data_IF_966258598300
#
_entry.id   IF_966258598300
#
_cell.length_a   1.000
_cell.length_b   1.000
_cell.length_c   1.000
_cell.angle_alpha   90.00
_cell.angle_beta   90.00
_cell.angle_gamma   90.00
#
_symmetry.space_group_name_H-M   'P 1'
#
loop_
_entity.id
_entity.type
_entity.pdbx_description
1 polymer ?
#
# COMPACT_ATOMS: atom_id res chain seq x y z
N UNK A 1 17.86 -5.66 -16.13
CA UNK A 1 16.63 -4.85 -15.81
C UNK A 1 15.82 -4.62 -17.06
N UNK A 2 14.59 -4.66 -17.36
CA UNK A 2 13.77 -4.86 -18.37
C UNK A 2 14.04 -3.13 -18.89
N UNK A 3 14.46 -2.55 -20.18
CA UNK A 3 14.72 -1.53 -20.02
C UNK A 3 13.99 -1.36 -21.90
N UNK A 4 13.11 -0.49 -21.88
CA UNK A 4 12.91 0.24 -22.95
C UNK A 4 12.79 1.51 -23.65
N UNK A 5 12.51 2.02 -24.53
CA UNK A 5 12.87 3.46 -25.08
C UNK A 5 11.64 4.21 -25.69
N UNK A 6 10.78 5.19 -25.25
CA UNK A 6 9.89 6.00 -25.48
C UNK A 6 9.55 6.30 -27.24
N UNK A 7 8.15 6.11 -27.69
CA UNK A 7 8.12 6.19 -29.27
C UNK A 7 7.12 7.37 -28.96
N UNK A 8 6.38 7.53 -28.63
CA UNK A 8 5.14 8.56 -28.49
C UNK A 8 4.62 9.11 -26.89
N UNK A 9 4.57 10.11 -27.14
CA UNK A 9 3.70 10.88 -25.75
C UNK A 9 2.30 11.75 -25.97
N UNK A 10 1.45 11.19 -25.11
CA UNK A 10 -0.15 11.99 -25.66
C UNK A 10 -0.28 12.38 -24.04
N UNK A 11 -0.50 13.65 -23.72
CA UNK A 11 -0.73 13.74 -22.21
C UNK A 11 -0.36 12.72 -21.44
N UNK A 12 -0.88 12.02 -20.73
CA UNK A 12 -0.65 11.00 -19.65
C UNK A 12 -0.45 10.02 -20.17
N UNK A 13 -0.40 9.16 -21.39
CA UNK A 13 -0.35 8.19 -22.08
C UNK A 13 0.87 8.04 -22.31
N UNK A 14 1.88 6.96 -22.66
CA UNK A 14 3.29 7.39 -23.15
C UNK A 14 3.31 6.03 -23.54
N UNK A 15 3.94 5.48 -24.80
CA UNK A 15 4.03 4.51 -25.41
C UNK A 15 5.33 4.14 -25.82
N UNK A 16 6.05 2.91 -25.39
CA UNK A 16 7.18 2.71 -24.55
C UNK A 16 7.73 1.28 -25.62
N UNK A 17 8.67 0.98 -27.00
CA UNK A 17 9.52 -0.22 -26.98
C UNK A 17 10.14 -0.82 -26.53
N UNK A 18 10.65 -1.68 -26.71
CA UNK A 18 11.68 -3.17 -25.94
C UNK A 18 11.18 -3.53 -24.71
N UNK A 19 10.27 -3.34 -24.63
CA UNK A 19 9.66 -4.11 -23.16
C UNK A 19 8.89 -5.32 -23.04
N UNK A 20 9.16 -6.52 -24.11
CA UNK A 20 8.72 -7.35 -24.53
C UNK A 20 8.56 -8.36 -23.28
N UNK A 21 9.49 -8.08 -22.10
CA UNK A 21 9.61 -8.92 -20.84
C UNK A 21 8.78 -8.55 -19.98
N UNK A 22 7.99 -7.40 -20.12
CA UNK A 22 7.64 -6.50 -18.95
C UNK A 22 5.97 -7.41 -18.91
N UNK A 23 5.58 -7.11 -17.93
CA UNK A 23 3.77 -7.53 -17.91
C UNK A 23 2.84 -6.07 -17.83
N UNK A 24 1.85 -6.70 -17.99
CA UNK A 24 0.55 -6.12 -18.33
C UNK A 24 0.61 -5.91 -16.40
N UNK A 25 -0.19 -4.32 -16.00
CA UNK A 25 -0.14 -4.11 -14.94
C UNK A 25 1.51 -3.68 -14.09
N UNK A 26 2.76 -3.90 -14.58
CA UNK A 26 3.97 -3.64 -13.97
C UNK A 26 4.33 -2.19 -13.97
N UNK A 27 4.41 -1.68 -12.79
CA UNK A 27 5.24 0.08 -12.39
C UNK A 27 6.16 -0.09 -13.27
N UNK A 28 6.80 1.21 -14.08
CA UNK A 28 7.40 1.78 -14.97
C UNK A 28 7.89 3.24 -14.49
N UNK A 29 9.17 3.36 -14.50
CA UNK A 29 10.04 4.19 -14.16
C UNK A 29 10.24 5.11 -15.59
N UNK A 30 9.24 6.36 -16.32
CA UNK A 30 9.61 6.96 -17.38
C UNK A 30 10.68 8.40 -17.45
N UNK A 31 11.51 8.49 -18.66
CA UNK A 31 12.31 9.58 -18.52
C UNK A 31 13.34 9.46 -17.60
N UNK A 32 14.47 10.68 -17.58
CA UNK A 32 15.55 10.73 -17.00
C UNK A 32 15.12 11.16 -15.44
N UNK A 33 13.97 11.72 -15.14
CA UNK A 33 13.30 12.17 -13.91
C UNK A 33 12.78 10.89 -13.62
N UNK A 34 12.36 9.30 -14.26
CA UNK A 34 12.36 8.07 -13.53
C UNK A 34 11.03 8.80 -12.77
N UNK A 35 10.08 9.22 -13.48
CA UNK A 35 8.51 9.49 -13.51
C UNK A 35 7.81 8.01 -12.83
N UNK A 36 6.50 7.90 -12.59
CA UNK A 36 6.06 6.87 -11.82
C UNK A 36 4.58 6.30 -13.08
N UNK A 37 4.97 5.36 -13.94
CA UNK A 37 3.65 4.90 -14.46
C UNK A 37 3.43 3.49 -14.25
N UNK A 38 2.16 3.04 -15.22
CA UNK A 38 2.13 1.84 -15.11
C UNK A 38 1.66 1.06 -16.34
N UNK A 39 1.99 -0.03 -17.14
CA UNK A 39 1.90 -0.44 -18.08
C UNK A 39 0.57 -0.90 -18.05
N UNK A 40 -0.13 -0.69 -18.99
CA UNK A 40 -2.28 -0.48 -19.46
C UNK A 40 -2.51 -1.67 -20.26
N UNK A 41 -0.98 -1.85 -21.04
CA UNK A 41 -1.77 -2.95 -22.33
C UNK A 41 -0.23 -2.68 -22.97
N UNK A 42 0.17 -4.14 -23.66
CA UNK A 42 1.27 -4.70 -24.19
C UNK A 42 0.64 -4.95 -25.77
N UNK A 43 1.22 -4.71 -26.60
CA UNK A 43 1.04 -5.37 -28.32
C UNK A 43 2.20 -5.83 -29.08
N UNK A 44 3.26 -6.76 -28.73
CA UNK A 44 4.13 -7.30 -29.57
C UNK A 44 5.01 -6.90 -28.52
N UNK A 45 6.50 -5.88 -28.59
CA UNK A 45 7.28 -5.38 -27.46
C UNK A 45 6.91 -4.25 -27.19
N UNK A 46 5.91 -4.01 -27.90
CA UNK A 46 5.03 -1.75 -27.32
C UNK A 46 4.64 -1.78 -25.92
N UNK A 47 5.16 -1.55 -25.14
CA UNK A 47 4.21 -1.13 -24.49
C UNK A 47 3.58 0.36 -24.39
N UNK A 48 1.89 0.29 -23.44
CA UNK A 48 0.86 1.38 -23.60
C UNK A 48 0.85 2.19 -21.72
N UNK A 49 1.32 2.91 -21.33
CA UNK A 49 1.74 3.09 -20.13
C UNK A 49 1.30 4.46 -19.40
N UNK A 50 0.41 4.53 -18.62
CA UNK A 50 -0.38 5.39 -17.98
C UNK A 50 0.75 6.16 -17.09
N UNK A 51 1.00 7.29 -16.97
CA UNK A 51 1.82 8.42 -16.37
C UNK A 51 1.24 8.74 -15.19
N UNK A 52 1.38 8.28 -13.70
CA UNK A 52 0.96 9.45 -13.02
C UNK A 52 1.21 10.39 -12.56
N UNK A 53 2.16 10.99 -13.10
CA UNK A 53 2.86 12.72 -12.82
C UNK A 53 2.89 13.03 -14.18
N UNK A 54 2.95 14.41 -14.16
CA UNK A 54 2.99 15.51 -15.38
C UNK A 54 3.75 14.97 -16.09
N UNK A 55 3.81 14.72 -17.64
CA UNK A 55 4.61 14.17 -18.73
C UNK A 55 4.92 15.27 -19.04
N UNK A 56 5.00 16.91 -18.85
CA UNK A 56 5.60 17.68 -20.21
C UNK A 56 6.88 17.78 -19.90
N UNK A 57 7.78 17.56 -20.84
CA UNK A 57 8.77 17.81 -21.66
C UNK A 57 9.37 16.49 -21.34
N UNK A 58 9.11 15.13 -21.53
CA UNK A 58 9.30 13.67 -22.01
C UNK A 58 9.04 13.35 -23.36
N UNK A 59 10.05 12.91 -24.24
CA UNK A 59 9.59 12.77 -25.52
C UNK A 59 10.40 11.83 -25.98
N UNK A 60 9.44 10.79 -27.06
CA UNK A 60 10.87 9.66 -27.87
C UNK A 60 11.99 9.81 -27.53
N UNK A 61 12.34 8.68 -27.42
CA UNK A 61 13.82 8.41 -27.10
C UNK A 61 14.44 8.47 -25.93
N UNK A 62 13.09 8.88 -25.03
CA UNK A 62 13.45 8.55 -23.04
C UNK A 62 13.53 7.51 -22.88
N UNK A 63 14.48 7.21 -22.11
CA UNK A 63 14.43 5.50 -21.30
C UNK A 63 13.12 5.11 -20.36
N UNK A 64 12.35 4.22 -20.03
CA UNK A 64 11.65 3.60 -19.65
C UNK A 64 11.70 2.28 -19.03
N UNK A 65 12.02 1.70 -17.71
CA UNK A 65 12.56 0.85 -16.82
C UNK A 65 11.63 0.21 -16.01
N UNK A 66 11.00 -0.86 -16.61
CA UNK A 66 10.15 -2.04 -15.66
C UNK A 66 10.97 -2.19 -13.83
N UNK A 67 9.84 -2.42 -13.45
CA UNK A 67 10.19 -2.49 -11.98
C UNK A 67 10.05 -3.87 -11.74
N UNK A 68 9.17 -4.48 -12.76
CA UNK A 68 8.96 -6.20 -13.00
C UNK A 68 7.86 -6.46 -12.10
N UNK A 69 7.23 -5.61 -10.91
CA UNK A 69 6.22 -6.01 -10.04
C UNK A 69 4.82 -5.30 -10.70
N UNK A 70 3.71 -5.10 -10.16
CA UNK A 70 2.60 -4.39 -10.13
C UNK A 70 2.51 -3.37 -8.99
N UNK A 71 1.80 -2.24 -9.48
CA UNK A 71 1.76 -1.39 -8.19
C UNK A 71 1.06 -2.00 -7.11
N UNK A 72 2.04 -1.75 -5.58
CA UNK A 72 1.79 -2.08 -4.31
C UNK A 72 2.32 -1.45 -3.49
N UNK A 73 1.35 -1.33 -2.32
CA UNK A 73 1.95 -0.91 -1.24
C UNK A 73 3.02 -1.53 -0.22
N UNK A 74 3.27 -0.77 0.79
CA UNK A 74 4.01 -1.06 1.58
C UNK A 74 3.59 -1.33 3.05
N UNK A 75 3.43 -2.67 3.61
CA UNK A 75 2.26 -2.64 4.51
C UNK A 75 3.09 -2.62 5.98
N UNK A 76 3.10 -2.59 7.41
CA UNK A 76 4.03 -2.43 8.19
C UNK A 76 3.46 -1.42 9.10
N UNK A 77 4.60 -1.52 10.30
CA UNK A 77 4.78 -0.39 11.45
C UNK A 77 4.88 1.04 10.93
N UNK A 78 4.15 2.31 11.17
CA UNK A 78 4.74 3.69 10.31
C UNK A 78 3.87 3.95 9.69
N UNK A 79 2.26 3.02 9.13
CA UNK A 79 1.44 3.59 8.64
C UNK A 79 0.95 3.98 8.84
N UNK A 80 0.07 4.18 10.21
CA UNK A 80 -0.59 4.84 11.28
C UNK A 80 0.11 6.42 11.46
N UNK A 81 -1.13 7.12 11.61
CA UNK A 81 -0.30 8.37 11.55
C UNK A 81 0.33 9.14 10.59
N UNK A 82 0.46 8.96 9.38
CA UNK A 82 0.60 9.29 8.09
C UNK A 82 0.13 9.48 7.18
N UNK A 83 0.23 10.68 6.58
CA UNK A 83 -0.39 10.99 5.22
C UNK A 83 0.32 10.68 4.10
N UNK A 84 -0.67 9.87 2.64
CA UNK A 84 -0.27 10.07 1.72
C UNK A 84 -0.75 10.03 0.64
N UNK A 85 0.34 10.82 -0.29
CA UNK A 85 -0.02 11.01 -2.09
C UNK A 85 -1.11 9.14 -2.47
N UNK A 86 -1.71 9.47 -3.70
CA UNK A 86 -2.10 8.79 -4.26
C UNK A 86 -1.76 7.23 -4.79
N UNK A 87 -0.28 7.72 -4.67
CA UNK A 87 0.74 5.94 -4.80
C UNK A 87 1.68 5.70 -3.65
N UNK A 88 1.20 6.26 -2.44
CA UNK A 88 1.89 6.05 -1.17
C UNK A 88 3.16 6.24 -0.44
N UNK A 89 3.24 7.57 -1.32
CA UNK A 89 4.43 8.39 -0.78
C UNK A 89 3.77 9.48 0.51
N UNK A 90 4.94 9.65 1.49
CA UNK A 90 4.31 9.96 2.33
C UNK A 90 4.60 11.83 2.91
N UNK A 91 3.66 12.62 2.21
CA UNK A 91 3.73 14.12 2.51
C UNK A 91 4.64 14.33 3.25
N UNK A 92 4.83 14.40 4.44
CA UNK A 92 5.57 15.08 5.30
C UNK A 92 7.07 14.92 4.63
N UNK A 93 7.37 13.89 4.93
CA UNK A 93 8.97 13.47 3.65
C UNK A 93 9.17 13.65 2.65
N UNK A 94 8.15 14.20 1.77
CA UNK A 94 8.16 14.89 0.58
C UNK A 94 8.64 16.56 0.83
N UNK A 95 7.30 16.89 1.67
CA UNK A 95 7.35 18.43 1.97
C UNK A 95 9.12 18.57 2.33
N UNK A 96 9.65 17.54 3.26
CA UNK A 96 11.17 17.68 3.91
C UNK A 96 12.13 18.37 3.16
N UNK A 97 12.07 17.16 1.48
CA UNK A 97 12.92 16.99 0.65
C UNK A 97 12.90 18.38 -0.33
N UNK A 98 11.44 18.50 -0.44
CA UNK A 98 11.48 19.18 -1.62
C UNK A 98 10.51 20.56 -1.82
N UNK A 99 9.94 21.17 -0.47
CA UNK A 99 9.33 22.11 0.10
C UNK A 99 8.09 22.33 0.16
N UNK A 100 7.35 23.46 -0.16
CA UNK A 100 5.87 23.30 -0.45
C UNK A 100 4.59 22.88 -1.56
N UNK A 101 5.82 22.82 -2.36
CA UNK A 101 5.54 22.07 -4.09
C UNK A 101 5.74 20.99 -3.94
N UNK A 102 4.79 19.77 -4.47
CA UNK A 102 5.42 18.66 -4.81
C UNK A 102 5.73 18.64 -6.45
N UNK A 103 7.29 18.45 -6.41
CA UNK A 103 8.55 18.02 -7.60
C UNK A 103 8.15 16.89 -7.96
N UNK A 104 8.18 16.71 -9.88
CA UNK A 104 8.43 15.20 -10.14
C UNK A 104 9.49 14.72 -10.22
N UNK A 105 9.17 13.52 -9.87
CA UNK A 105 10.46 12.60 -10.02
C UNK A 105 10.65 12.35 -8.41
N UNK A 106 9.89 12.81 -7.35
CA UNK A 106 10.05 12.42 -6.03
C UNK A 106 10.13 11.53 -5.62
N UNK A 107 11.07 10.47 -5.81
CA UNK A 107 11.40 8.84 -5.10
C UNK A 107 11.21 8.91 -3.51
N UNK A 108 10.36 8.68 -2.38
CA UNK A 108 10.66 8.57 -0.89
C UNK A 108 9.76 7.46 -0.86
N UNK A 109 10.70 6.75 0.39
CA UNK A 109 9.67 5.45 0.82
C UNK A 109 8.85 5.47 1.72
N UNK A 110 7.32 4.64 1.35
CA UNK A 110 6.30 4.02 1.91
C UNK A 110 6.19 4.56 3.38
N UNK A 111 7.37 3.47 3.82
CA UNK A 111 7.70 3.88 5.56
C UNK A 111 9.21 4.10 5.64
N UNK A 112 9.20 4.93 7.10
CA UNK A 112 10.63 4.88 7.22
C UNK A 112 11.53 4.07 7.46
N UNK A 113 12.53 3.83 7.02
CA UNK A 113 13.72 3.08 6.95
C UNK A 113 14.54 3.27 7.91
N UNK A 114 14.87 4.20 9.02
CA UNK A 114 15.67 4.62 9.85
C UNK A 114 14.91 4.36 11.34
N UNK A 115 13.62 4.34 11.51
CA UNK A 115 12.90 4.24 12.22
C UNK A 115 12.92 2.94 13.15
N UNK A 116 13.10 2.68 14.47
CA UNK A 116 13.22 1.65 14.98
C UNK A 116 11.85 1.00 15.80
N UNK A 117 11.77 -0.20 16.05
CA UNK A 117 10.41 -0.52 16.83
C UNK A 117 11.10 -1.88 17.33
N UNK A 118 10.57 -1.79 18.35
CA UNK A 118 10.42 -2.98 19.14
C UNK A 118 9.55 -4.51 18.97
N UNK A 119 9.89 -4.58 18.33
CA UNK A 119 9.50 -6.19 17.53
C UNK A 119 9.51 -7.29 19.43
N UNK A 120 7.87 -7.54 19.96
CA UNK A 120 8.00 -8.97 20.35
C UNK A 120 7.60 -10.01 20.19
N UNK A 121 7.94 -10.89 19.95
CA UNK A 121 7.43 -12.24 19.19
C UNK A 121 6.35 -13.34 20.03
N UNK A 122 5.68 -13.41 19.03
CA UNK A 122 3.94 -14.28 19.65
C UNK A 122 4.60 -15.61 19.25
N UNK A 123 5.26 -15.98 17.94
CA UNK A 123 5.36 -17.29 17.76
C UNK A 123 6.72 -18.17 18.15
N UNK A 124 7.16 -19.11 18.20
CA UNK A 124 8.12 -20.04 18.85
C UNK A 124 8.82 -20.84 18.02
N UNK A 125 10.65 -20.53 17.79
CA UNK A 125 11.31 -21.72 16.97
C UNK A 125 10.46 -23.06 17.12
N UNK A 126 10.02 -23.83 15.81
CA UNK A 126 9.42 -24.61 15.79
C UNK A 126 7.85 -24.80 15.81
N UNK A 127 7.18 -23.56 15.69
CA UNK A 127 5.64 -23.27 15.19
C UNK A 127 5.76 -23.86 14.05
N UNK A 128 4.30 -24.37 13.47
CA UNK A 128 4.18 -24.27 11.47
C UNK A 128 3.16 -23.22 11.56
N UNK A 129 3.63 -22.33 10.99
CA UNK A 129 2.43 -21.11 10.66
C UNK A 129 2.36 -20.85 9.06
N UNK A 130 1.60 -19.80 8.68
CA UNK A 130 0.63 -20.09 6.97
C UNK A 130 0.57 -18.83 7.22
N UNK A 131 0.07 -17.73 6.01
CA UNK A 131 -0.21 -17.08 5.92
C UNK A 131 -0.93 -16.13 6.64
N UNK A 132 -0.78 -15.13 7.18
CA UNK A 132 -1.88 -14.56 8.37
C UNK A 132 -1.71 -14.99 9.65
N UNK A 133 -1.01 -15.81 9.96
CA UNK A 133 -0.23 -15.92 10.97
C UNK A 133 0.11 -15.43 11.65
N UNK A 134 0.25 -14.75 13.45
CA UNK A 134 0.99 -13.68 13.86
C UNK A 134 2.52 -13.89 14.91
N UNK A 135 3.23 -13.30 14.20
CA UNK A 135 4.95 -14.06 14.55
C UNK A 135 5.55 -13.48 15.75
N UNK A 136 4.91 -12.11 15.62
CA UNK A 136 4.98 -10.93 16.61
C UNK A 136 4.19 -9.36 16.48
N UNK A 137 4.59 -8.88 17.72
CA UNK A 137 3.67 -7.82 17.30
C UNK A 137 4.53 -6.81 17.83
N UNK A 138 4.30 -5.34 17.50
CA UNK A 138 4.87 -3.88 17.80
C UNK A 138 3.77 -2.74 18.21
N UNK A 139 3.55 -2.37 19.43
CA UNK A 139 3.17 -1.03 19.83
C UNK A 139 3.61 0.04 18.82
N UNK A 140 2.69 0.22 17.47
CA UNK A 140 2.64 1.11 16.74
C UNK A 140 2.13 2.49 16.95
N UNK A 141 0.80 3.29 17.92
CA UNK A 141 0.52 3.90 18.42
C UNK A 141 0.48 3.40 20.03
N UNK A 142 0.06 4.42 20.62
CA UNK A 142 -0.33 4.50 22.29
C UNK A 142 -2.03 3.44 22.48
N UNK A 143 -2.62 3.37 21.29
CA UNK A 143 -3.57 2.75 21.13
C UNK A 143 -3.73 1.24 20.53
N UNK A 144 -2.74 1.10 19.40
CA UNK A 144 -2.45 0.16 18.58
C UNK A 144 -1.35 -0.76 18.59
N UNK A 145 -2.10 -2.07 19.02
CA UNK A 145 -0.65 -2.88 18.97
C UNK A 145 -0.59 -3.40 17.20
N UNK A 146 0.40 -3.47 16.62
CA UNK A 146 0.18 -3.73 15.06
C UNK A 146 1.20 -4.99 15.38
N UNK A 147 0.15 -6.22 14.53
CA UNK A 147 0.50 -7.71 14.57
C UNK A 147 1.22 -7.75 13.39
N UNK A 148 2.38 -7.93 13.26
CA UNK A 148 3.32 -8.92 12.53
C UNK A 148 2.66 -10.28 11.74
N UNK A 149 2.41 -10.69 10.48
CA UNK A 149 1.89 -11.33 10.14
C UNK A 149 2.50 -12.36 9.15
N UNK A 150 3.04 -13.25 8.93
CA UNK A 150 3.54 -14.57 7.92
C UNK A 150 2.59 -13.79 6.55
N UNK A 151 3.58 -13.45 5.83
CA UNK A 151 2.59 -12.98 4.26
C UNK A 151 1.79 -14.01 3.86
N UNK A 152 0.68 -13.84 3.20
CA UNK A 152 -0.46 -14.66 2.48
C UNK A 152 0.01 -15.64 2.10
N UNK A 153 0.85 -15.59 0.78
CA UNK A 153 1.57 -16.58 0.11
C UNK A 153 2.29 -17.47 0.56
N UNK A 154 2.86 -17.62 1.70
CA UNK A 154 4.26 -18.61 2.64
C UNK A 154 3.60 -18.77 3.79
N UNK A 155 4.01 -20.29 3.58
CA UNK A 155 3.82 -21.30 4.59
C UNK A 155 5.33 -21.92 4.99
N UNK A 156 5.50 -22.19 6.58
CA UNK A 156 6.52 -23.25 6.84
C UNK A 156 6.47 -23.10 8.51
N UNK A 157 7.81 -23.57 9.01
CA UNK A 157 8.32 -23.51 10.17
C UNK A 157 9.74 -22.65 10.97
N UNK A 158 9.22 -22.25 11.83
CA UNK A 158 9.78 -20.93 12.25
C UNK A 158 11.23 -22.02 12.41
N UNK A 159 12.48 -21.73 11.81
CA UNK A 159 13.86 -21.39 12.36
C UNK A 159 14.45 -20.99 13.29
N UNK A 160 13.85 -19.75 13.24
CA UNK A 160 14.54 -18.11 14.23
C UNK A 160 13.88 -17.31 14.33
N UNK A 161 13.63 -16.77 15.29
CA UNK A 161 12.59 -15.66 15.56
C UNK A 161 13.32 -14.83 16.64
N UNK A 162 13.58 -13.28 16.35
CA UNK A 162 14.28 -12.39 17.22
C UNK A 162 13.27 -11.85 18.18
N UNK A 163 13.35 -11.33 19.27
CA UNK A 163 13.42 -10.24 19.99
C UNK A 163 14.16 -8.87 19.86
N UNK A 164 13.28 -7.60 20.11
CA UNK A 164 14.44 -6.15 20.16
C UNK A 164 13.90 -5.11 19.01
N UNK A 165 15.23 -4.43 19.39
CA UNK A 165 14.54 -3.09 18.24
C UNK A 165 14.95 -3.22 17.02
N UNK A 166 14.18 -3.39 16.30
CA UNK A 166 14.61 -3.07 14.14
C UNK A 166 14.20 -2.18 13.73
N UNK A 167 14.64 -2.00 12.44
CA UNK A 167 13.74 -1.42 10.95
C UNK A 167 12.87 -2.34 10.59
N UNK A 168 12.16 -1.52 9.59
CA UNK A 168 10.94 -1.95 9.31
C UNK A 168 11.45 -3.29 8.01
N UNK A 169 12.36 -3.07 7.48
CA UNK A 169 13.21 -3.49 6.81
C UNK A 169 14.15 -4.86 7.11
N UNK A 170 14.58 -4.63 8.26
CA UNK A 170 15.39 -5.79 9.37
C UNK A 170 14.80 -7.36 9.35
N UNK A 171 15.47 -8.11 9.28
CA UNK A 171 14.95 -9.79 9.29
C UNK A 171 14.48 -10.20 10.87
N UNK A 172 13.32 -10.11 11.01
CA UNK A 172 12.78 -10.55 13.01
C UNK A 172 12.38 -12.44 12.63
N UNK A 173 12.20 -12.96 11.93
CA UNK A 173 11.95 -13.88 11.85
C UNK A 173 12.31 -14.82 10.44
N UNK A 174 12.97 -16.29 10.39
CA UNK A 174 13.14 -16.40 9.58
C UNK A 174 12.21 -17.86 9.13
N UNK A 175 11.53 -18.18 8.33
CA UNK A 175 10.67 -19.64 7.91
C UNK A 175 11.47 -20.54 7.05
N UNK A 176 11.19 -21.91 6.98
CA UNK A 176 11.75 -22.80 6.20
C UNK A 176 10.02 -23.28 5.75
N UNK A 177 10.59 -23.17 4.52
CA UNK A 177 8.69 -23.88 3.50
C UNK A 177 9.11 -25.85 3.67
N UNK A 178 7.84 -26.28 2.60
CA UNK A 178 8.05 -27.76 2.37
C UNK A 178 9.44 -28.42 1.69
N UNK A 179 9.77 -26.98 0.96
CA UNK A 179 10.84 -27.60 -0.06
C UNK A 179 12.28 -27.01 0.73
N UNK A 180 12.26 -26.90 2.35
CA UNK A 180 13.30 -26.16 2.83
C UNK A 180 14.54 -25.54 2.51
N UNK A 181 13.33 -24.26 1.60
CA UNK A 181 13.54 -23.21 1.53
C UNK A 181 13.87 -22.13 2.58
N UNK A 182 14.69 -21.28 2.59
CA UNK A 182 14.51 -20.51 3.97
C UNK A 182 14.39 -19.26 3.80
N UNK A 183 12.94 -18.64 3.69
CA UNK A 183 12.74 -17.27 3.34
C UNK A 183 12.46 -15.98 4.94
N UNK A 184 13.24 -14.99 4.53
CA UNK A 184 13.27 -14.11 5.62
C UNK A 184 12.43 -13.15 5.61
N UNK A 185 12.16 -13.31 6.81
CA UNK A 185 10.51 -11.99 7.27
C UNK A 185 11.03 -10.78 7.72
N UNK A 186 10.73 -9.46 7.18
CA UNK A 186 10.38 -8.31 7.99
C UNK A 186 9.70 -7.92 8.18
N UNK A 187 9.34 -6.63 9.24
CA UNK A 187 8.20 -6.21 9.43
C UNK A 187 7.12 -5.78 8.51
N UNK A 188 8.09 -5.36 7.23
CA UNK A 188 6.92 -4.75 6.12
C UNK A 188 7.13 -5.38 5.39
N UNK A 189 5.87 -5.95 5.00
CA UNK A 189 5.51 -7.10 3.58
C UNK A 189 4.98 -5.61 2.43
N UNK A 190 5.26 -6.54 0.96
CA UNK A 190 4.49 -5.89 0.19
C UNK A 190 3.37 -6.29 -0.50
N UNK A 191 2.38 -5.81 -0.76
CA UNK A 191 1.09 -6.29 -1.72
C UNK A 191 0.19 -5.50 -2.85
N UNK A 192 0.21 -5.93 -3.99
CA UNK A 192 -0.06 -5.24 -5.21
C UNK A 192 -1.56 -4.63 -5.03
N UNK A 193 -1.84 -3.63 -5.13
CA UNK A 193 -3.23 -3.10 -5.09
C UNK A 193 -4.21 -3.55 -5.46
N UNK A 194 -4.13 -3.91 -6.54
CA UNK A 194 -5.37 -4.48 -7.66
C UNK A 194 -5.97 -5.99 -6.89
N UNK A 195 -5.12 -6.60 -6.33
CA UNK A 195 -5.02 -7.87 -5.92
C UNK A 195 -5.91 -7.77 -4.71
N UNK A 196 -7.08 -8.31 -4.07
CA UNK A 196 -7.53 -8.69 -2.51
C UNK A 196 -6.74 -8.85 -1.95
N UNK A 197 -6.41 -8.66 -0.83
CA UNK A 197 -5.74 -9.61 0.54
C UNK A 197 -6.80 -10.52 0.65
N UNK A 198 -6.15 -11.88 0.93
CA UNK A 198 -7.36 -13.13 1.30
C UNK A 198 -7.83 -13.15 2.04
N UNK A 199 -8.68 -14.07 2.77
CA UNK A 199 -9.34 -13.85 3.66
C UNK A 199 -10.10 -15.55 3.65
N UNK A 200 -10.20 -16.04 4.90
CA UNK A 200 -10.58 -17.25 5.00
C UNK A 200 -12.25 -17.70 4.58
N UNK A 201 -12.70 -16.74 5.15
CA UNK A 201 -14.09 -16.54 5.11
C UNK A 201 -14.48 -15.44 5.50
N UNK A 202 -15.83 -14.96 4.02
CA UNK A 202 -16.93 -14.42 4.28
C UNK A 202 -17.88 -14.35 5.39
N UNK A 203 -18.41 -13.09 5.99
CA UNK A 203 -19.72 -13.15 6.99
C UNK A 203 -20.26 -12.01 6.84
N UNK A 204 -21.81 -12.38 7.04
CA UNK A 204 -22.44 -11.41 6.59
C UNK A 204 -22.29 -10.23 8.29
N UNK A 205 -22.42 -8.60 7.24
CA UNK A 205 -21.97 -7.76 8.58
C UNK A 205 -23.54 -8.03 9.60
N UNK A 206 -23.51 -8.24 10.89
CA UNK A 206 -24.74 -8.66 11.74
C UNK A 206 -24.65 -7.33 12.61
N UNK A 207 -23.31 -6.61 13.46
CA UNK A 207 -23.21 -6.10 14.39
C UNK A 207 -23.53 -4.41 13.96
N UNK A 208 -24.08 -3.68 14.46
CA UNK A 208 -24.41 -2.30 14.23
C UNK A 208 -23.09 -1.50 14.30
N UNK A 209 -22.34 -0.65 13.42
CA UNK A 209 -21.13 0.48 14.02
C UNK A 209 -21.98 1.70 14.52
N UNK A 210 -21.99 1.83 15.64
CA UNK A 210 -21.76 3.32 16.27
C UNK A 210 -20.96 4.39 16.09
N UNK A 211 -22.02 5.47 15.02
CA UNK A 211 -21.63 6.44 14.51
C UNK A 211 -21.57 7.55 15.31
N UNK A 212 -22.28 7.36 16.60
CA UNK A 212 -22.88 8.49 17.22
C UNK A 212 -24.02 10.01 16.35
N UNK A 213 -24.10 9.12 15.71
CA UNK A 213 -25.07 10.22 14.56
C UNK A 213 -26.82 9.79 14.88
N UNK A 214 -27.64 10.59 15.32
CA UNK A 214 -28.73 10.02 15.68
C UNK A 214 -29.84 9.51 14.30
N UNK A 215 -29.78 10.13 13.29
CA UNK A 215 -30.00 9.55 12.00
C UNK A 215 -29.66 8.72 11.52
N UNK A 216 -28.30 8.45 11.45
CA UNK A 216 -27.55 7.28 11.20
C UNK A 216 -27.80 6.31 11.64
N UNK A 217 -28.23 6.19 13.30
CA UNK A 217 -27.87 4.70 14.21
C UNK A 217 -29.17 4.56 14.33
N UNK A 218 -30.09 5.40 13.56
CA UNK A 218 -31.81 4.97 14.54
C UNK A 218 -32.24 4.88 12.97
N UNK A 219 -32.29 5.43 11.83
CA UNK A 219 -33.22 4.99 10.73
C UNK A 219 -31.94 4.37 9.65
N UNK A 220 -30.79 4.46 9.41
CA UNK A 220 -30.17 4.01 8.53
C UNK A 220 -28.96 3.74 8.49
N UNK A 221 -28.93 2.36 9.56
CA UNK A 221 -28.11 2.08 10.63
C UNK A 221 -27.29 1.27 9.86
N UNK A 222 -25.82 0.98 9.90
CA UNK A 222 -24.76 0.69 9.27
C UNK A 222 -23.74 -0.36 10.09
N UNK A 223 -23.93 -1.27 9.67
CA UNK A 223 -23.21 -2.69 10.07
C UNK A 223 -21.73 -2.76 9.84
N UNK A 224 -21.00 -3.19 10.95
CA UNK A 224 -19.66 -3.05 10.93
C UNK A 224 -18.77 -4.12 9.76
N UNK A 225 -18.39 -3.34 8.84
CA UNK A 225 -18.48 -4.79 6.82
C UNK A 225 -19.37 -4.07 6.68
N UNK A 226 -20.51 -3.56 6.58
CA UNK A 226 -21.61 -2.69 5.24
C UNK A 226 -20.65 -1.91 4.36
N UNK A 227 -21.53 -1.70 3.66
CA UNK A 227 -21.23 -0.08 2.80
C UNK A 227 -22.62 0.64 2.85
N UNK A 228 -22.17 1.55 2.95
CA UNK A 228 -22.60 2.77 2.82
C UNK A 228 -22.06 4.10 1.65
N UNK A 229 -23.54 4.70 1.13
CA UNK A 229 -23.27 5.52 -0.06
C UNK A 229 -24.32 7.00 0.93
N UNK A 230 -23.28 7.95 0.34
CA UNK A 230 -23.54 9.23 0.80
C UNK A 230 -23.69 10.44 -0.39
N UNK A 231 -25.18 9.91 -1.36
CA UNK A 231 -25.06 10.98 -2.43
C UNK A 231 -25.45 12.52 -2.00
N UNK A 232 -24.97 13.53 -2.91
CA UNK A 232 -25.73 14.44 -2.34
C UNK A 232 -25.02 15.49 -3.25
N UNK A 233 -25.38 16.87 -3.59
CA UNK A 233 -25.24 17.70 -4.42
C UNK A 233 -23.95 18.72 -4.01
N UNK A 234 -23.31 19.39 -4.69
CA UNK A 234 -22.21 20.31 -4.02
C UNK A 234 -22.73 21.26 -2.17
N UNK A 235 -22.04 21.40 -1.41
CA UNK A 235 -22.14 21.97 -0.35
C UNK A 235 -23.22 21.29 0.41
N UNK A 236 -23.58 19.66 0.35
CA UNK A 236 -24.88 19.16 0.96
C UNK A 236 -24.15 18.83 2.52
N UNK A 237 -22.93 18.91 2.96
CA UNK A 237 -22.40 18.65 3.48
C UNK A 237 -22.17 16.99 3.93
N UNK A 238 -21.52 16.29 2.56
CA UNK A 238 -21.37 15.17 2.66
C UNK A 238 -19.37 14.95 3.42
N UNK A 239 -18.86 16.03 3.17
CA UNK A 239 -17.67 15.96 4.10
C UNK A 239 -17.73 16.12 5.27
N UNK A 240 -19.12 16.51 5.89
CA UNK A 240 -19.31 16.60 7.39
C UNK A 240 -19.15 15.21 8.31
N UNK A 241 -20.03 14.77 7.25
CA UNK A 241 -20.83 13.30 7.53
C UNK A 241 -19.83 12.72 7.36
N UNK A 242 -18.54 12.42 6.36
CA UNK A 242 -17.47 11.77 6.49
C UNK A 242 -16.76 11.66 8.46
N UNK A 243 -16.42 13.41 8.40
CA UNK A 243 -15.77 13.21 9.36
C UNK A 243 -15.96 12.96 10.45
N UNK A 244 -17.27 13.20 10.93
CA UNK A 244 -17.87 12.36 11.85
C UNK A 244 -17.96 11.43 12.27
N UNK A 245 -18.06 10.25 11.08
CA UNK A 245 -17.89 8.90 10.70
C UNK A 245 -16.90 8.75 11.67
N UNK A 246 -15.12 9.15 11.01
CA UNK A 246 -14.00 9.29 10.71
C UNK A 246 -14.13 9.34 12.78
N UNK A 247 -14.34 9.89 13.09
CA UNK A 247 -14.19 10.98 14.48
C UNK A 247 -14.68 9.91 15.62
N UNK A 248 -16.19 9.68 15.15
CA UNK A 248 -16.73 9.14 16.29
C UNK A 248 -17.60 7.56 16.00
N UNK A 249 -17.27 6.86 14.65
CA UNK A 249 -17.64 5.63 14.99
C UNK A 249 -16.73 4.69 16.03
N UNK A 250 -17.06 3.58 16.31
CA UNK A 250 -16.28 2.58 16.97
C UNK A 250 -15.68 1.59 16.22
N UNK A 251 -14.80 2.20 15.91
CA UNK A 251 -13.87 1.13 14.57
C UNK A 251 -12.75 1.63 15.34
N UNK A 252 -11.22 0.47 15.07
CA UNK A 252 -9.82 0.89 15.66
C UNK A 252 -9.76 1.17 14.62
N UNK A 253 -9.93 1.35 13.69
CA UNK A 253 -8.46 2.40 12.63
C UNK A 253 -9.48 2.62 11.55
N UNK A 254 -9.34 4.33 11.12
CA UNK A 254 -10.01 4.51 9.77
C UNK A 254 -8.76 5.16 8.96
N UNK A 255 -9.48 4.46 7.38
CA UNK A 255 -8.56 4.84 6.81
C UNK A 255 -9.24 5.90 5.63
N UNK A 256 -8.92 7.29 5.85
CA UNK A 256 -9.67 8.20 5.07
C UNK A 256 -8.70 8.38 3.71
N UNK A 257 -9.80 8.56 2.93
CA UNK A 257 -8.81 8.87 1.28
C UNK A 257 -10.29 9.34 0.58
N UNK A 258 -9.21 10.90 0.95
CA UNK A 258 -9.22 12.31 -0.38
C UNK A 258 -9.32 11.74 -2.08
N UNK A 259 -9.98 11.84 -2.74
CA UNK A 259 -10.15 11.68 -4.06
C UNK A 259 -10.33 12.99 -4.73
N UNK A 260 -9.44 14.23 -5.02
CA UNK A 260 -10.16 15.10 -5.74
C UNK A 260 -10.98 15.90 -5.01
N UNK A 261 -11.12 16.06 -3.60
CA UNK A 261 -11.33 16.97 -2.77
C UNK A 261 -10.71 18.04 -2.47
N UNK A 262 -11.22 19.05 -1.55
CA UNK A 262 -10.67 20.36 -0.94
C UNK A 262 -10.38 19.56 0.71
#
# INVERSE_FOLDING_TARGET
>A
MMSGTITKVSGPLVVAEGLADANVSDVVRVGSQRLIGEILNMTGDKASIQVYEETSGIGPGAVVESTGMPMSVELGPGMLENIYDGIQRPLPEIRERVGSTISRGVDVPALNREKKWEFTPVAKVGDKLSGGDVIGTVQETSAILHKIMVPPTMSGTVVSIQSGTFTVTETVAVIEDGNKVRHELSMMQKWPVRINRPYAKKFMPSRPMNSGQRIIDTLFPIAKGGTAAVPGPFGSGKTVVQHQLAKWSDVDIVVYIGCGER
#
